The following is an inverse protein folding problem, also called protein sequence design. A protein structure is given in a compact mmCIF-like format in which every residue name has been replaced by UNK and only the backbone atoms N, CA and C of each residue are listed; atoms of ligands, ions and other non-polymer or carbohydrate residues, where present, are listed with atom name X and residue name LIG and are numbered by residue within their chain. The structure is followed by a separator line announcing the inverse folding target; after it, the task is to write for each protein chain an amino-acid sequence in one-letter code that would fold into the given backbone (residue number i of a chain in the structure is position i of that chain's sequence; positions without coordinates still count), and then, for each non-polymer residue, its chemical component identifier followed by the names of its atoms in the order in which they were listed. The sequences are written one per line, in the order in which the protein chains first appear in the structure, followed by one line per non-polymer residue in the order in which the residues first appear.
data_IF_741304201655
#
_entry.id   IF_741304201655
#
_cell.length_a   1.000
_cell.length_b   1.000
_cell.length_c   1.000
_cell.angle_alpha   90.00
_cell.angle_beta   90.00
_cell.angle_gamma   90.00
#
_symmetry.space_group_name_H-M   'P 1'
#
loop_
_entity.id
_entity.type
_entity.pdbx_description
1 polymer ?
#
# COMPACT_ATOMS: atom_id res chain seq x y z
N UNK A 1 11.05 -12.92 -4.87
CA UNK A 1 9.91 -14.16 -3.87
C UNK A 1 9.07 -12.91 -3.54
N UNK A 2 8.21 -13.28 -3.90
CA UNK A 2 6.59 -12.85 -3.76
C UNK A 2 6.57 -12.60 -1.93
N UNK A 3 6.63 -10.98 -1.22
CA UNK A 3 6.84 -10.82 0.27
C UNK A 3 5.57 -11.43 1.11
N UNK A 4 4.07 -11.78 -0.23
CA UNK A 4 2.99 -11.90 0.74
C UNK A 4 2.44 -13.13 -0.50
N UNK A 5 1.89 -13.89 -0.27
CA UNK A 5 1.93 -15.31 -0.83
C UNK A 5 0.57 -15.01 -1.78
N UNK A 6 0.39 -16.08 -2.97
CA UNK A 6 -0.45 -16.05 -3.58
C UNK A 6 -1.15 -15.14 -4.30
N UNK A 7 -1.19 -13.94 -3.73
CA UNK A 7 -1.39 -12.60 -3.84
C UNK A 7 -0.62 -11.78 -4.82
N UNK A 8 -1.26 -10.97 -6.14
CA UNK A 8 -0.76 -10.52 -7.28
C UNK A 8 0.12 -9.10 -6.43
N UNK A 9 1.42 -9.16 -6.58
CA UNK A 9 1.62 -7.82 -6.01
C UNK A 9 2.27 -6.98 -7.07
N UNK A 10 1.56 -5.21 -6.92
CA UNK A 10 1.53 -4.26 -8.22
C UNK A 10 2.14 -3.23 -7.88
N UNK A 11 3.33 -3.26 -7.81
CA UNK A 11 4.39 -1.71 -7.99
C UNK A 11 3.21 -0.86 -8.10
N UNK A 12 2.61 0.44 -7.30
CA UNK A 12 1.77 1.49 -7.42
C UNK A 12 2.74 2.84 -7.04
N UNK A 13 2.70 3.83 -7.97
CA UNK A 13 3.33 5.08 -7.66
C UNK A 13 1.80 5.71 -6.08
N UNK A 14 2.49 7.16 -5.81
CA UNK A 14 2.14 7.87 -4.97
C UNK A 14 0.69 8.31 -5.62
N UNK A 15 0.64 8.51 -6.57
CA UNK A 15 -0.85 8.95 -7.22
C UNK A 15 -2.18 7.54 -7.67
N UNK A 16 -1.48 6.49 -8.18
CA UNK A 16 -2.27 5.45 -8.41
C UNK A 16 -2.92 4.85 -7.03
N UNK A 17 -2.07 4.91 -5.90
CA UNK A 17 -2.27 4.79 -4.31
C UNK A 17 -3.20 5.61 -4.06
N UNK A 18 -3.15 6.82 -3.81
CA UNK A 18 -3.89 7.74 -3.77
C UNK A 18 -5.55 7.47 -4.61
N UNK A 19 -5.36 7.26 -5.75
CA UNK A 19 -6.87 7.60 -6.30
C UNK A 19 -7.50 5.95 -6.29
N UNK A 20 -6.88 4.92 -5.91
CA UNK A 20 -6.96 3.90 -5.43
C UNK A 20 -7.66 3.96 -4.01
N UNK A 21 -7.52 4.43 -2.46
CA UNK A 21 -7.84 5.22 -1.39
C UNK A 21 -9.15 6.30 -1.68
N UNK A 22 -8.83 6.70 -3.03
CA UNK A 22 -10.40 7.35 -2.81
C UNK A 22 -10.97 6.68 -3.82
N UNK A 23 -10.92 5.77 -4.17
CA UNK A 23 -12.52 4.98 -4.90
C UNK A 23 -13.06 4.64 -3.48
N UNK A 24 -14.48 5.31 -4.04
CA UNK A 24 -16.00 4.04 -2.72
C UNK A 24 -15.64 2.88 -2.76
N UNK A 25 -15.12 2.15 -2.29
CA UNK A 25 -14.84 0.47 -2.41
C UNK A 25 -13.47 -0.27 -2.52
N UNK A 26 -12.49 0.51 -2.34
CA UNK A 26 -11.26 -0.43 -2.30
C UNK A 26 -11.45 -1.41 -1.58
N UNK A 27 -12.40 -1.32 -0.27
CA UNK A 27 -11.75 -2.26 0.16
C UNK A 27 -13.30 -3.43 0.50
N UNK A 28 -14.47 -2.99 -0.63
CA UNK A 28 -15.56 -3.92 -0.73
C UNK A 28 -15.40 -5.04 -0.93
N UNK A 29 -14.47 -5.57 -1.69
CA UNK A 29 -14.61 -7.33 -2.07
C UNK A 29 -13.72 -7.82 -0.51
N UNK A 30 -12.56 -6.88 0.07
CA UNK A 30 -11.08 -7.50 0.47
C UNK A 30 -10.29 -8.31 -0.19
N UNK A 31 -10.19 -7.97 -1.04
CA UNK A 31 -8.99 -8.66 -2.50
C UNK A 31 -8.26 -8.02 -3.01
N UNK A 32 -8.08 -6.10 -3.00
CA UNK A 32 -6.69 -5.53 -3.03
C UNK A 32 -6.73 -5.04 -1.64
N UNK A 33 -5.10 -5.23 -0.74
CA UNK A 33 -4.57 -4.25 -0.11
C UNK A 33 -3.65 -3.65 -0.50
N UNK A 34 -3.29 -2.19 0.30
CA UNK A 34 -2.31 -1.39 -0.63
C UNK A 34 -1.16 -1.18 0.95
N UNK A 35 0.08 -1.47 0.72
CA UNK A 35 1.33 -1.90 1.36
C UNK A 35 2.60 -0.56 1.04
N UNK A 36 3.08 -0.09 2.00
CA UNK A 36 3.75 0.79 1.99
C UNK A 36 4.83 0.22 2.45
N UNK A 37 6.40 0.51 1.92
CA UNK A 37 7.18 0.63 2.84
C UNK A 37 8.19 1.85 3.42
N UNK A 38 8.45 2.14 4.74
CA UNK A 38 8.74 2.96 4.87
C UNK A 38 10.06 3.24 4.07
N UNK A 39 10.28 4.88 4.02
CA UNK A 39 11.35 5.41 3.39
C UNK A 39 12.14 5.82 4.34
N UNK A 40 11.97 6.69 5.44
CA UNK A 40 12.51 7.48 6.49
C UNK A 40 12.21 6.80 7.84
N UNK A 41 13.02 7.28 8.88
CA UNK A 41 12.79 7.22 10.19
C UNK A 41 12.88 5.74 11.05
N UNK A 42 12.80 5.76 12.13
CA UNK A 42 13.76 4.51 13.02
C UNK A 42 12.56 3.04 12.50
N UNK A 43 11.59 3.39 11.91
CA UNK A 43 11.16 2.34 11.09
C UNK A 43 10.89 1.78 9.88
N UNK A 44 12.29 3.08 8.88
CA UNK A 44 12.46 2.39 7.68
C UNK A 44 12.83 1.27 6.72
N UNK A 45 12.49 0.95 6.62
CA UNK A 45 12.26 -0.43 5.34
C UNK A 45 10.96 -1.49 5.99
N UNK A 46 10.30 -1.08 6.97
CA UNK A 46 9.12 -1.79 7.38
C UNK A 46 7.85 -1.50 6.62
N UNK A 47 7.36 -3.02 6.22
CA UNK A 47 6.12 -2.45 5.68
C UNK A 47 4.71 -2.44 6.52
N UNK A 48 4.17 -1.34 6.08
CA UNK A 48 2.78 -1.20 6.60
C UNK A 48 1.65 -1.20 5.84
N UNK A 49 0.49 -1.66 6.10
CA UNK A 49 -0.71 -1.72 5.34
C UNK A 49 -1.59 -0.46 5.61
N UNK A 50 -1.65 0.36 4.07
CA UNK A 50 -2.07 1.71 3.80
C UNK A 50 -3.63 1.55 4.05
N UNK A 51 -4.44 1.83 4.49
CA UNK A 51 -5.85 1.65 4.66
C UNK A 51 -6.21 3.17 4.35
N UNK A 52 -5.86 4.06 4.52
CA UNK A 52 -6.14 5.19 4.09
C UNK A 52 -5.37 6.58 3.91
N UNK A 53 -6.19 7.64 2.96
CA UNK A 53 -5.01 8.48 2.63
C UNK A 53 -4.17 9.32 3.57
N UNK A 54 -5.00 9.29 4.86
CA UNK A 54 -3.81 9.66 5.70
C UNK A 54 -3.35 9.55 6.46
N UNK A 55 -2.79 7.75 6.21
CA UNK A 55 -2.22 6.73 6.52
C UNK A 55 -0.51 6.86 5.41
N UNK A 56 -1.17 7.33 3.75
CA UNK A 56 -0.28 7.51 3.29
C UNK A 56 -0.03 8.62 2.61
N UNK A 57 -0.18 9.81 3.67
CA UNK A 57 0.40 11.14 3.63
C UNK A 57 1.02 11.03 4.92
N UNK A 58 0.91 10.62 6.09
CA UNK A 58 1.50 10.63 7.29
C UNK A 58 3.18 9.85 7.77
N UNK A 59 3.34 8.72 6.69
CA UNK A 59 4.70 8.60 6.39
C UNK A 59 5.13 8.64 4.75
N UNK A 60 6.58 8.78 4.63
CA UNK A 60 7.54 8.72 3.65
C UNK A 60 7.64 7.44 3.57
N UNK A 61 6.77 7.09 2.22
CA UNK A 61 7.12 5.62 1.68
C UNK A 61 8.37 5.70 0.28
N UNK A 62 8.94 4.50 0.70
CA UNK A 62 10.12 4.31 -0.45
C UNK A 62 9.64 3.13 -1.66
N UNK A 63 8.44 2.73 -1.13
CA UNK A 63 7.83 1.53 -2.09
C UNK A 63 6.79 1.89 -1.85
N UNK A 64 5.11 1.97 -3.03
CA UNK A 64 3.70 1.42 -2.29
C UNK A 64 3.29 0.31 -3.47
N UNK A 65 3.21 -0.96 -2.73
CA UNK A 65 2.54 -2.29 -3.96
C UNK A 65 1.08 -1.80 -2.93
N UNK A 66 0.47 -2.74 -4.33
CA UNK A 66 -0.98 -3.55 -3.49
C UNK A 66 -0.58 -5.02 -4.11
N UNK A 67 -1.62 -5.60 -3.16
CA UNK A 67 -1.32 -6.91 -3.20
C UNK A 67 -3.57 -7.60 -3.50
N UNK A 68 -3.22 -8.34 -4.95
CA UNK A 68 -4.54 -8.54 -4.96
C UNK A 68 -4.53 -10.30 -4.56
N UNK A 69 -5.86 -10.66 -3.67
CA UNK A 69 -5.80 -12.33 -3.50
C UNK A 69 -7.23 -12.61 -4.30
#
# INVERSE_FOLDING_TARGET
MPIIGDGVEKDLTYDDAKTILSEPGYDAYGNLRLYGVIADGETAGQIIGIKSLENLDRFGYSRIYSVER
#
